data_IF_322986440723
#
_entry.id   IF_322986440723
#
_cell.length_a   1.000
_cell.length_b   1.000
_cell.length_c   1.000
_cell.angle_alpha   90.00
_cell.angle_beta   90.00
_cell.angle_gamma   90.00
#
_symmetry.space_group_name_H-M   'P 1'
#
loop_
_entity.id
_entity.type
_entity.pdbx_description
1 polymer ?
#
# COMPACT_ATOMS: atom_id res chain seq x y z
N UNK A 1 9.01 -21.63 10.63
CA UNK A 1 7.70 -21.50 10.41
C UNK A 1 7.51 -20.00 9.62
N UNK A 2 8.56 -19.37 8.80
CA UNK A 2 8.13 -17.74 8.38
C UNK A 2 7.41 -17.89 7.22
N UNK A 3 7.58 -18.83 6.29
CA UNK A 3 6.80 -18.99 5.11
C UNK A 3 5.22 -18.66 4.74
N UNK A 4 4.77 -19.21 5.84
CA UNK A 4 3.42 -18.99 5.99
C UNK A 4 2.79 -17.48 6.10
N UNK A 5 3.57 -16.77 7.07
CA UNK A 5 3.02 -15.41 7.56
C UNK A 5 3.82 -14.75 6.44
N UNK A 6 4.53 -14.92 5.23
CA UNK A 6 5.05 -13.57 4.52
C UNK A 6 3.82 -14.22 3.28
N UNK A 7 3.60 -15.40 2.91
CA UNK A 7 2.28 -15.76 1.75
C UNK A 7 1.06 -14.90 2.19
N UNK A 8 0.55 -15.41 3.43
CA UNK A 8 -0.86 -14.17 4.02
C UNK A 8 -0.58 -12.81 4.14
N UNK A 9 0.84 -12.59 4.49
CA UNK A 9 0.69 -10.89 4.29
C UNK A 9 0.50 -10.39 2.92
N UNK A 10 1.33 -11.15 1.59
CA UNK A 10 1.11 -10.92 0.68
C UNK A 10 -0.32 -11.20 -0.20
N UNK A 11 -0.65 -11.74 0.49
CA UNK A 11 -2.63 -12.09 -0.20
C UNK A 11 -3.12 -10.82 0.17
N UNK A 12 -2.97 -10.64 1.63
CA UNK A 12 -3.89 -9.67 2.50
C UNK A 12 -3.45 -8.25 1.74
N UNK A 13 -1.92 -7.63 1.32
CA UNK A 13 -1.92 -6.76 0.89
C UNK A 13 -2.31 -6.72 -0.53
N UNK A 14 -2.26 -7.27 -1.14
CA UNK A 14 -2.87 -7.06 -2.36
C UNK A 14 -4.51 -7.00 -2.66
N UNK A 15 -5.21 -7.93 -1.54
CA UNK A 15 -6.98 -7.82 -1.54
C UNK A 15 -7.06 -6.42 -1.12
N UNK A 16 -6.31 -5.37 -0.15
CA UNK A 16 -6.00 -4.16 0.46
C UNK A 16 -6.12 -3.39 -1.02
N UNK A 17 -4.87 -3.66 -1.46
CA UNK A 17 -5.02 -2.74 -2.91
C UNK A 17 -5.85 -2.82 -3.86
N UNK A 18 -6.15 -3.82 -4.24
CA UNK A 18 -7.35 -4.24 -4.65
C UNK A 18 -8.77 -3.30 -4.69
N UNK A 19 -9.22 -3.27 -3.28
CA UNK A 19 -10.17 -2.83 -3.06
C UNK A 19 -10.13 -1.77 -2.55
N UNK A 20 -8.87 -0.95 -2.72
CA UNK A 20 -8.61 0.29 -2.10
C UNK A 20 -8.70 1.43 -3.20
N UNK A 21 -7.87 0.56 -4.12
CA UNK A 21 -7.79 1.59 -5.60
C UNK A 21 -9.14 1.50 -6.64
N UNK A 22 -10.11 0.46 -6.77
CA UNK A 22 -11.53 0.03 -6.52
C UNK A 22 -12.52 1.57 -6.33
N UNK A 23 -12.42 1.30 -4.46
CA UNK A 23 -13.08 2.49 -3.95
C UNK A 23 -12.85 4.27 -4.38
N UNK A 24 -11.39 4.23 -4.33
CA UNK A 24 -10.99 5.78 -4.69
C UNK A 24 -11.60 6.57 -5.98
N UNK A 25 -12.36 5.60 -6.50
CA UNK A 25 -13.87 5.82 -7.80
C UNK A 25 -14.76 6.46 -6.99
N UNK A 26 -15.37 6.13 -5.59
CA UNK A 26 -16.64 6.38 -5.07
C UNK A 26 -16.37 7.27 -4.22
N UNK A 27 -14.62 7.67 -3.29
CA UNK A 27 -14.82 7.76 -2.34
C UNK A 27 -13.25 8.86 -2.56
N UNK A 28 -13.91 10.51 -2.73
CA UNK A 28 -13.01 11.48 -3.20
C UNK A 28 -12.00 11.99 -1.92
N UNK A 29 -12.45 11.54 -0.62
CA UNK A 29 -11.39 11.57 0.45
C UNK A 29 -10.50 10.75 0.53
N UNK A 30 -10.48 9.45 -0.27
CA UNK A 30 -10.02 8.77 -0.03
C UNK A 30 -8.79 8.59 -0.84
N UNK A 31 -9.05 9.25 -2.47
CA UNK A 31 -8.50 9.60 -3.83
C UNK A 31 -7.32 10.64 -3.15
N UNK A 32 -8.03 11.74 -2.68
CA UNK A 32 -6.80 12.83 -1.59
C UNK A 32 -5.97 12.25 -1.25
N UNK A 33 -6.20 11.17 0.05
CA UNK A 33 -5.30 10.79 0.54
C UNK A 33 -4.33 9.81 0.24
N UNK A 34 -4.76 9.33 -0.90
CA UNK A 34 -3.65 8.56 -1.30
C UNK A 34 -2.93 9.25 -2.63
N UNK A 35 -3.22 10.59 -3.02
CA UNK A 35 -2.73 11.30 -4.37
C UNK A 35 -1.24 11.84 -2.83
N UNK A 36 -1.66 12.40 -1.92
CA UNK A 36 -0.70 13.25 -0.93
C UNK A 36 0.24 11.76 -0.35
N UNK A 37 0.12 10.79 -0.19
CA UNK A 37 0.97 9.22 0.13
C UNK A 37 1.47 9.19 -1.20
N UNK A 38 0.89 9.56 -2.22
CA UNK A 38 2.28 9.17 -3.39
C UNK A 38 2.70 9.91 -3.94
N UNK A 39 2.71 11.25 -2.96
CA UNK A 39 3.45 12.69 -3.42
C UNK A 39 4.94 12.45 -2.73
N UNK A 40 4.60 12.05 -1.57
CA UNK A 40 5.28 11.55 -0.56
C UNK A 40 6.50 10.54 -0.44
N UNK A 41 5.43 9.72 -1.11
CA UNK A 41 6.33 8.15 -1.50
C UNK A 41 7.84 8.81 -2.84
N UNK A 42 7.18 9.35 -3.83
CA UNK A 42 8.31 10.39 -4.97
C UNK A 42 9.40 11.32 -4.38
N UNK A 43 8.63 11.61 -3.57
CA UNK A 43 9.46 12.61 -3.16
C UNK A 43 10.95 11.93 -1.85
N UNK A 44 10.40 10.81 -1.46
CA UNK A 44 11.05 9.93 -0.18
C UNK A 44 11.78 8.79 -1.38
N UNK A 45 11.64 8.26 -2.49
CA UNK A 45 11.56 6.66 -3.34
C UNK A 45 12.45 7.96 -4.42
N UNK A 46 11.96 9.06 -5.04
CA UNK A 46 12.69 9.39 -6.38
C UNK A 46 11.79 8.59 -7.37
N UNK A 47 12.82 8.00 -8.20
CA UNK A 47 12.04 7.51 -9.67
C UNK A 47 12.50 5.84 -9.41
N UNK A 48 11.60 5.15 -8.69
CA UNK A 48 11.46 3.94 -8.24
C UNK A 48 11.33 3.02 -9.15
N UNK A 49 11.63 1.67 -9.49
CA UNK A 49 11.17 0.96 -10.12
C UNK A 49 10.15 -0.23 -9.81
N UNK A 50 9.15 -0.90 -10.14
CA UNK A 50 8.59 -1.53 -9.87
C UNK A 50 8.78 -2.47 -8.62
N UNK A 51 10.35 -3.12 -9.22
CA UNK A 51 11.13 -4.07 -7.79
C UNK A 51 11.28 -3.23 -6.49
N UNK A 52 11.58 -1.87 -6.46
CA UNK A 52 11.73 -1.50 -5.63
C UNK A 52 10.70 -1.21 -4.40
N UNK A 53 9.58 -0.86 -5.61
CA UNK A 53 8.00 -0.23 -4.90
C UNK A 53 7.36 -1.85 -4.10
N UNK A 54 8.03 -2.57 -4.83
CA UNK A 54 7.58 -3.98 -4.39
C UNK A 54 8.16 -4.28 -3.15
N UNK A 55 9.37 -4.06 -2.95
CA UNK A 55 10.33 -4.39 -2.01
C UNK A 55 9.91 -3.62 -0.65
N UNK A 56 9.65 -2.32 -0.81
CA UNK A 56 9.03 -1.29 0.03
C UNK A 56 7.82 -1.56 0.45
N UNK A 57 7.29 -2.14 -0.28
CA UNK A 57 5.91 -2.24 0.20
C UNK A 57 5.34 -3.79 1.08
N UNK A 58 6.37 -4.41 0.53
CA UNK A 58 6.47 -5.48 1.52
C UNK A 58 7.24 -6.00 2.92
N UNK A 59 8.48 -4.73 3.23
CA UNK A 59 8.82 -4.21 4.15
C UNK A 59 8.08 -3.23 5.34
N UNK A 60 7.46 -2.32 4.73
CA UNK A 60 6.43 -1.55 5.61
C UNK A 60 5.27 -2.70 5.67
N UNK A 61 4.74 -3.14 4.89
CA UNK A 61 3.30 -3.95 5.27
C UNK A 61 4.20 -5.21 6.40
N UNK A 62 5.00 -5.50 6.39
CA UNK A 62 5.99 -6.38 7.12
C UNK A 62 6.17 -5.49 8.79
N UNK A 63 6.16 -4.41 8.75
CA UNK A 63 6.82 -3.81 9.73
C UNK A 63 5.16 -3.22 10.47
N UNK A 64 4.38 -2.83 9.72
CA UNK A 64 3.08 -2.62 10.06
C UNK A 64 2.38 -3.53 10.77
N UNK A 65 2.36 -4.87 10.73
CA UNK A 65 1.83 -5.96 11.18
C UNK A 65 2.54 -6.21 12.41
N UNK A 66 3.92 -6.09 12.47
CA UNK A 66 4.55 -6.52 13.18
C UNK A 66 4.51 -5.47 14.85
N UNK A 67 4.40 -4.34 14.11
CA UNK A 67 3.90 -3.35 15.08
C UNK A 67 1.72 -3.19 15.91
N UNK A 68 1.48 -4.80 14.97
CA UNK A 68 -0.32 -4.77 15.51
C UNK A 68 -1.17 -4.05 14.55
N UNK A 69 -0.75 -3.16 13.52
CA UNK A 69 -1.59 -3.18 12.69
C UNK A 69 -2.38 -3.97 12.41
N UNK A 70 -3.70 -3.62 11.78
CA UNK A 70 -4.84 -4.27 11.37
C UNK A 70 -5.40 -3.93 10.48
N UNK A 71 -5.83 -4.23 9.26
CA UNK A 71 -6.69 -3.21 8.25
C UNK A 71 -8.56 -2.58 8.94
N UNK A 72 -8.19 -1.81 9.46
CA UNK A 72 -10.12 -1.57 9.94
C UNK A 72 -10.49 -0.50 9.47
N UNK A 73 -10.10 0.65 9.33
CA UNK A 73 -10.66 1.96 8.76
C UNK A 73 -9.06 2.26 7.38
N UNK A 74 -10.66 2.73 5.98
CA UNK A 74 -9.93 3.13 5.03
C UNK A 74 -8.87 4.34 4.84
N UNK A 75 -9.15 4.93 6.40
CA UNK A 75 -8.60 5.93 6.94
C UNK A 75 -7.29 5.87 7.15
N UNK A 76 -6.66 4.55 8.16
CA UNK A 76 -5.60 4.23 8.09
C UNK A 76 -4.18 4.30 7.74
N UNK A 77 -3.39 5.37 8.30
CA UNK A 77 -2.33 5.59 7.45
C UNK A 77 -1.37 4.70 6.84
N UNK A 78 -1.76 3.26 7.42
CA UNK A 78 -0.71 2.02 6.76
C UNK A 78 -1.85 1.55 5.92
N UNK A 79 -3.22 1.76 5.97
CA UNK A 79 -3.96 1.40 4.80
C UNK A 79 -4.11 2.32 3.81
N UNK A 80 -3.93 3.44 3.44
CA UNK A 80 -3.80 4.21 2.80
C UNK A 80 -2.53 4.18 1.98
N UNK A 81 -1.36 4.00 2.46
CA UNK A 81 0.37 3.91 2.09
C UNK A 81 -0.15 2.72 1.43
N UNK A 82 -0.55 1.40 1.75
CA UNK A 82 -0.62 0.47 1.05
C UNK A 82 -1.29 0.64 -0.31
N UNK A 83 -2.51 1.10 -0.56
CA UNK A 83 -2.91 1.61 -1.50
C UNK A 83 -2.09 2.74 -2.53
N UNK A 84 -1.51 3.54 -1.91
CA UNK A 84 -0.86 4.25 -2.91
C UNK A 84 0.38 3.69 -3.62
N UNK A 85 0.96 2.60 -2.91
CA UNK A 85 2.48 1.85 -3.57
C UNK A 85 1.38 1.09 -4.92
N UNK A 86 0.30 0.30 -4.08
CA UNK A 86 -0.24 -0.36 -5.02
C UNK A 86 -0.98 0.54 -6.68
N UNK A 87 -1.00 1.18 -6.48
CA UNK A 87 -1.67 2.32 -7.14
C UNK A 87 -0.46 3.25 -8.08
N UNK A 88 0.86 3.56 -7.31
CA UNK A 88 1.58 3.84 -8.27
C UNK A 88 2.12 2.45 -9.24
N UNK A 89 2.27 1.28 -8.90
CA UNK A 89 2.64 -0.31 -9.90
C UNK A 89 1.71 -0.19 -10.86
N UNK A 90 0.45 0.54 -10.65
CA UNK A 90 -0.26 0.07 -11.79
C UNK A 90 -0.36 1.40 -12.56
N UNK A 91 0.38 2.70 -12.51
CA UNK A 91 0.31 3.55 -13.03
C UNK A 91 1.41 3.65 -13.85
N UNK A 92 2.16 3.17 -13.29
CA UNK A 92 3.67 3.00 -14.05
C UNK A 92 4.04 2.21 -14.97
N UNK A 93 2.69 1.35 -15.53
CA UNK A 93 2.81 0.53 -16.80
C UNK A 93 1.97 1.48 -18.03
#
# INVERSE_FOLDING_TARGET
MNGDSSEVLGLLVRDIGDAGVAEMAGSPGLAAAVDQHVATLRDELGAAGDDELMGYLRDFAEEAFNRGWWPRDTRDWEFVRIVAVCWLLRSDR
#
